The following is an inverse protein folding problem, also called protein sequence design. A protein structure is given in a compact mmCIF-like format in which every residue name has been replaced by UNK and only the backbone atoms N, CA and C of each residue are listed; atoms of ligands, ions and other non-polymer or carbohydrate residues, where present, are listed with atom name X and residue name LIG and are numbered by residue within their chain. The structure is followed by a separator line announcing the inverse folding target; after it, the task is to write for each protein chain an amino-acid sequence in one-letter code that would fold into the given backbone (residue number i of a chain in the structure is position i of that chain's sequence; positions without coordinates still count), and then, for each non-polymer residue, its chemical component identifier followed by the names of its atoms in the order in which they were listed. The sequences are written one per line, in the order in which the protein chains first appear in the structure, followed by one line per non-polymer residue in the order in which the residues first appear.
data_IF_446258820536
#
_entry.id   IF_446258820536
#
_cell.length_a   1.000
_cell.length_b   1.000
_cell.length_c   1.000
_cell.angle_alpha   90.00
_cell.angle_beta   90.00
_cell.angle_gamma   90.00
#
_symmetry.space_group_name_H-M   'P 1'
#
loop_
_entity.id
_entity.type
_entity.pdbx_description
1 polymer ?
#
# COMPACT_ATOMS: atom_id res chain seq x y z
N UNK A 1 -8.37 13.92 -12.85
CA UNK A 1 -8.29 14.81 -11.25
C UNK A 1 -9.47 13.96 -10.56
N UNK A 2 -8.62 13.67 -9.28
CA UNK A 2 -9.15 12.84 -8.21
C UNK A 2 -10.40 14.13 -7.43
N UNK A 3 -11.88 13.69 -7.73
CA UNK A 3 -12.68 14.45 -7.25
C UNK A 3 -13.22 14.48 -5.36
N UNK A 4 -12.94 15.77 -4.53
CA UNK A 4 -13.24 15.88 -3.17
C UNK A 4 -14.87 15.88 -3.03
N UNK A 5 -15.32 14.95 -2.56
CA UNK A 5 -17.04 15.47 -2.29
C UNK A 5 -17.12 16.75 -1.14
N UNK A 6 -18.36 17.17 -1.77
CA UNK A 6 -18.19 18.37 -1.49
C UNK A 6 -18.73 18.69 0.30
N UNK A 7 -18.79 17.84 0.85
CA UNK A 7 -19.41 17.66 2.49
C UNK A 7 -17.90 17.16 3.36
N UNK A 8 -16.90 17.42 2.62
CA UNK A 8 -15.61 16.51 2.77
C UNK A 8 -14.94 17.35 4.41
N UNK A 9 -15.17 18.74 3.92
CA UNK A 9 -14.44 19.29 5.45
C UNK A 9 -15.37 19.28 6.39
N UNK A 10 -16.94 19.08 6.63
CA UNK A 10 -17.75 19.05 7.62
C UNK A 10 -17.47 17.51 8.26
N UNK A 11 -17.50 16.28 7.07
CA UNK A 11 -17.11 15.35 7.51
C UNK A 11 -15.82 14.98 8.44
N UNK A 12 -14.88 15.62 7.96
CA UNK A 12 -13.60 15.69 8.62
C UNK A 12 -13.36 16.13 9.62
N UNK A 13 -14.14 17.47 9.81
CA UNK A 13 -14.04 18.19 11.51
C UNK A 13 -15.08 17.28 12.16
N UNK A 14 -15.67 16.58 11.90
CA UNK A 14 -16.54 15.91 12.63
C UNK A 14 -15.96 14.57 12.90
N UNK A 15 -15.35 13.55 12.09
CA UNK A 15 -15.28 12.00 11.91
C UNK A 15 -13.70 12.57 12.09
N UNK A 16 -13.00 13.02 11.42
CA UNK A 16 -11.67 12.93 11.50
C UNK A 16 -10.76 12.36 10.22
N UNK A 17 -11.80 11.96 9.29
CA UNK A 17 -11.68 11.35 8.04
C UNK A 17 -12.99 11.59 7.25
N UNK A 18 -12.86 11.75 6.02
CA UNK A 18 -13.91 11.37 4.78
C UNK A 18 -13.60 10.12 4.13
N UNK A 19 -14.69 10.04 2.93
CA UNK A 19 -13.89 8.95 2.18
C UNK A 19 -14.17 9.81 0.72
N UNK A 20 -13.41 8.69 -0.40
CA UNK A 20 -13.34 9.32 -1.52
C UNK A 20 -13.14 7.76 -2.40
N UNK A 21 -14.72 7.75 -2.95
CA UNK A 21 -15.03 6.91 -3.88
C UNK A 21 -14.39 6.64 -5.31
N UNK A 22 -13.80 5.27 -5.47
CA UNK A 22 -13.00 5.40 -6.93
C UNK A 22 -11.82 6.04 -7.03
N UNK A 23 -11.14 6.33 -5.78
CA UNK A 23 -9.81 7.53 -5.57
C UNK A 23 -8.99 6.59 -6.61
N UNK A 24 -8.89 5.60 -6.53
CA UNK A 24 -8.17 4.89 -7.61
C UNK A 24 -8.77 4.56 -8.62
N UNK A 25 -8.59 4.28 -9.70
CA UNK A 25 -9.22 3.59 -11.19
C UNK A 25 -8.84 2.04 -10.79
N UNK A 26 -9.72 1.19 -11.47
CA UNK A 26 -9.55 -0.23 -11.53
C UNK A 26 -8.09 -0.66 -12.34
N UNK A 27 -7.78 -0.01 -13.18
CA UNK A 27 -6.39 -0.12 -13.67
C UNK A 27 -5.29 0.24 -12.47
N UNK A 28 -5.47 1.21 -12.05
CA UNK A 28 -4.09 1.30 -10.86
C UNK A 28 -4.34 0.67 -9.79
N UNK A 29 -5.53 0.21 -9.61
CA UNK A 29 -5.93 -1.13 -8.56
C UNK A 29 -5.23 -2.53 -9.25
N UNK A 30 -5.60 -2.75 -10.50
CA UNK A 30 -4.67 -3.78 -10.95
C UNK A 30 -3.18 -3.68 -11.21
N UNK A 31 -2.34 -2.85 -11.33
CA UNK A 31 -1.12 -2.12 -11.48
C UNK A 31 -0.81 -2.29 -9.96
N UNK A 32 -1.23 -1.49 -9.08
CA UNK A 32 -0.39 -1.83 -7.63
C UNK A 32 -0.95 -3.40 -7.33
N UNK A 33 -1.60 -4.18 -8.26
CA UNK A 33 -1.55 -5.55 -7.41
C UNK A 33 -0.50 -6.73 -7.84
N UNK A 34 -0.29 -6.22 -9.37
CA UNK A 34 0.92 -6.96 -10.38
C UNK A 34 2.08 -6.28 -9.36
N UNK A 35 2.53 -5.28 -8.98
CA UNK A 35 3.53 -4.49 -8.51
C UNK A 35 3.82 -5.26 -7.09
N UNK A 36 2.78 -5.59 -6.53
CA UNK A 36 2.95 -6.16 -5.54
C UNK A 36 3.31 -8.11 -5.38
N UNK A 37 2.79 -8.54 -6.57
CA UNK A 37 3.25 -9.84 -6.71
C UNK A 37 5.05 -9.71 -7.07
N UNK A 38 5.17 -8.80 -8.07
CA UNK A 38 6.56 -9.05 -7.60
C UNK A 38 7.30 -8.41 -6.74
N UNK A 39 7.05 -7.28 -5.35
CA UNK A 39 7.82 -7.38 -4.63
C UNK A 39 7.93 -8.60 -4.05
N UNK A 40 6.96 -9.97 -3.90
CA UNK A 40 6.85 -11.18 -3.03
C UNK A 40 8.10 -11.44 -3.93
N UNK A 41 8.47 -11.56 -4.98
CA UNK A 41 9.03 -12.45 -5.65
C UNK A 41 10.34 -12.03 -5.70
N UNK A 42 10.67 -10.45 -5.81
CA UNK A 42 11.68 -10.17 -6.41
C UNK A 42 12.69 -9.47 -5.03
N UNK A 43 11.35 -8.65 -4.43
CA UNK A 43 11.90 -7.32 -3.53
C UNK A 43 12.49 -8.12 -2.05
N UNK A 44 11.33 -8.89 -1.76
CA UNK A 44 11.29 -9.45 -0.04
C UNK A 44 12.37 -10.31 0.14
N UNK A 45 12.65 -11.16 -0.61
CA UNK A 45 13.83 -11.86 -0.25
C UNK A 45 15.29 -11.53 -0.32
N UNK A 46 15.14 -10.60 -0.21
CA UNK A 46 16.29 -9.39 -0.68
C UNK A 46 16.32 -8.32 0.47
N UNK A 47 15.38 -8.06 1.28
CA UNK A 47 15.09 -7.29 2.02
C UNK A 47 15.58 -8.01 3.82
N UNK A 48 16.19 -6.47 4.38
CA UNK A 48 16.38 -7.48 6.25
C UNK A 48 15.20 -7.84 6.93
N UNK A 49 15.55 -9.25 7.28
CA UNK A 49 14.50 -9.80 8.37
C UNK A 49 14.26 -8.93 9.65
N UNK A 50 14.61 -8.22 9.89
CA UNK A 50 13.90 -6.84 10.58
C UNK A 50 12.61 -6.53 10.00
N UNK A 51 12.66 -6.56 9.07
CA UNK A 51 11.82 -5.50 8.30
C UNK A 51 10.62 -6.01 7.39
N UNK A 52 10.80 -7.55 7.14
CA UNK A 52 9.39 -8.42 6.94
C UNK A 52 8.96 -9.23 7.96
N UNK A 53 7.84 -8.62 8.44
CA UNK A 53 7.24 -9.83 9.81
C UNK A 53 6.03 -10.89 8.90
N UNK A 54 5.73 -11.97 9.81
CA UNK A 54 5.24 -12.99 8.96
C UNK A 54 4.35 -13.25 10.86
N UNK A 55 2.88 -13.85 9.93
CA UNK A 55 1.86 -14.17 11.89
C UNK A 55 2.81 -15.54 11.72
N UNK A 56 3.26 -16.62 10.50
CA UNK A 56 3.93 -17.82 11.19
C UNK A 56 5.58 -17.70 10.63
N UNK A 57 6.42 -18.12 11.53
CA UNK A 57 7.87 -18.00 11.46
C UNK A 57 8.21 -18.77 10.15
N UNK A 58 8.30 -18.93 8.99
CA UNK A 58 8.95 -19.83 8.04
C UNK A 58 7.72 -20.18 6.95
N UNK A 59 6.78 -19.50 6.90
CA UNK A 59 5.68 -19.24 6.35
C UNK A 59 5.35 -18.22 5.55
N UNK A 60 6.20 -18.48 4.08
CA UNK A 60 5.75 -17.13 3.20
C UNK A 60 4.61 -16.46 3.06
N UNK A 61 3.46 -17.03 3.14
CA UNK A 61 2.11 -16.76 2.90
C UNK A 61 1.39 -16.21 4.00
N UNK A 62 2.09 -16.32 5.30
CA UNK A 62 1.96 -15.76 6.09
C UNK A 62 2.19 -13.75 6.44
N UNK A 63 2.76 -13.18 4.98
CA UNK A 63 3.23 -12.01 5.23
C UNK A 63 2.11 -11.25 5.73
N UNK A 64 2.21 -10.86 7.18
CA UNK A 64 1.67 -9.54 7.61
C UNK A 64 2.14 -8.28 7.67
N UNK A 65 3.35 -7.64 7.25
CA UNK A 65 3.77 -6.49 7.36
C UNK A 65 4.91 -6.19 6.92
N UNK A 66 5.22 -5.57 5.96
CA UNK A 66 6.76 -4.84 5.25
C UNK A 66 6.77 -3.39 5.69
N UNK A 67 7.85 -3.53 6.25
CA UNK A 67 8.83 -2.09 6.86
C UNK A 67 9.20 -1.02 5.88
N UNK A 68 9.07 0.11 6.11
CA UNK A 68 9.54 1.14 4.63
C UNK A 68 9.32 0.72 3.60
N UNK A 69 8.54 -0.26 2.85
CA UNK A 69 8.54 -0.48 1.19
C UNK A 69 9.22 0.32 0.45
N UNK A 70 8.59 1.82 0.70
CA UNK A 70 9.38 2.46 -0.47
C UNK A 70 10.89 2.89 -0.65
N UNK A 71 11.81 2.27 0.54
CA UNK A 71 13.11 2.17 0.58
C UNK A 71 13.82 1.12 -0.10
N UNK A 72 12.99 -0.25 -0.72
CA UNK A 72 13.44 -1.06 -1.17
C UNK A 72 12.91 -1.01 -2.22
N UNK A 73 11.63 -0.45 -3.28
CA UNK A 73 10.91 -1.00 -3.95
C UNK A 73 10.31 0.44 -4.88
N UNK A 74 11.21 0.94 -6.31
CA UNK A 74 10.80 2.09 -6.71
C UNK A 74 9.69 2.55 -7.33
N UNK A 75 8.41 1.58 -7.39
CA UNK A 75 7.35 1.71 -7.78
C UNK A 75 6.24 2.52 -6.39
N UNK A 76 6.74 1.25 -5.15
CA UNK A 76 6.08 1.70 -4.26
C UNK A 76 6.68 3.14 -3.48
N UNK A 77 7.89 3.78 -3.85
CA UNK A 77 8.46 4.76 -3.32
C UNK A 77 7.70 6.20 -4.03
N UNK A 78 7.26 6.12 -5.37
CA UNK A 78 5.75 6.43 -6.27
C UNK A 78 5.01 6.85 -5.43
N UNK A 79 4.39 5.74 -4.82
CA UNK A 79 2.81 5.97 -4.25
C UNK A 79 2.89 6.66 -2.85
N UNK A 80 4.46 7.53 -2.42
CA UNK A 80 4.49 8.14 -1.26
C UNK A 80 4.75 9.41 -1.16
N UNK A 81 5.09 9.93 -2.58
CA UNK A 81 5.36 11.04 -2.73
C UNK A 81 5.10 11.92 -4.30
#
# INVERSE_FOLDING_TARGET
MKFIPENSTDSFQQLGFFVIEKFLSDAEVAQIHSELSRVQKDVIPKMPASEVYYDQKGDRNSLKQLQRLHVHDDFFNTCIF
#
